data_IF_729481905264
#
_entry.id   IF_729481905264
#
_cell.length_a   1.000
_cell.length_b   1.000
_cell.length_c   1.000
_cell.angle_alpha   90.00
_cell.angle_beta   90.00
_cell.angle_gamma   90.00
#
_symmetry.space_group_name_H-M   'P 1'
#
loop_
_entity.id
_entity.type
_entity.pdbx_description
1 polymer ?
#
# COMPACT_ATOMS: atom_id res chain seq x y z
N UNK A 1 -9.26 -13.71 12.83
CA UNK A 1 -7.54 -13.40 12.70
C UNK A 1 -8.46 -11.84 12.11
N UNK A 2 -7.73 -11.07 12.80
CA UNK A 2 -7.98 -9.51 12.68
C UNK A 2 -7.67 -9.04 11.47
N UNK A 3 -8.03 -7.72 11.06
CA UNK A 3 -7.63 -7.26 9.92
C UNK A 3 -6.78 -6.68 9.26
N UNK A 4 -5.63 -6.14 10.53
CA UNK A 4 -4.34 -5.65 10.47
C UNK A 4 -3.65 -6.74 9.95
N UNK A 5 -3.78 -8.00 10.37
CA UNK A 5 -3.14 -9.26 9.88
C UNK A 5 -2.98 -9.41 8.68
N UNK A 6 -4.07 -9.27 7.71
CA UNK A 6 -4.54 -9.16 6.37
C UNK A 6 -4.01 -7.79 5.56
N UNK A 7 -3.83 -6.71 5.71
CA UNK A 7 -3.15 -5.49 5.60
C UNK A 7 -1.46 -5.77 5.72
N UNK A 8 -1.23 -6.29 6.61
CA UNK A 8 0.19 -6.27 6.84
C UNK A 8 0.85 -7.37 5.53
N UNK A 9 0.03 -8.47 5.62
CA UNK A 9 0.39 -9.53 4.47
C UNK A 9 0.09 -8.59 2.98
N UNK A 10 -0.88 -7.48 2.69
CA UNK A 10 -0.48 -7.36 1.27
C UNK A 10 0.34 -5.90 1.74
N UNK A 11 1.15 -5.69 2.36
CA UNK A 11 1.90 -4.84 2.28
C UNK A 11 3.11 -5.00 2.12
N UNK A 12 3.50 -6.76 2.66
CA UNK A 12 4.47 -7.48 2.34
C UNK A 12 4.72 -7.71 0.88
N UNK A 13 3.53 -8.56 0.42
CA UNK A 13 2.99 -8.61 -1.22
C UNK A 13 3.64 -7.85 -2.01
N UNK A 14 3.05 -6.27 -1.80
CA UNK A 14 3.32 -5.50 -2.27
C UNK A 14 4.80 -4.80 -2.58
N UNK A 15 5.28 -4.89 -1.18
CA UNK A 15 6.98 -4.63 -0.80
C UNK A 15 7.93 -5.57 -2.10
N UNK A 16 7.72 -6.73 -2.07
CA UNK A 16 8.15 -7.80 -2.19
C UNK A 16 8.13 -7.73 -3.68
N UNK A 17 6.92 -7.59 -4.45
CA UNK A 17 6.96 -6.97 -6.02
C UNK A 17 7.92 -6.18 -6.46
N UNK A 18 8.15 -5.08 -5.72
CA UNK A 18 8.41 -3.81 -5.94
C UNK A 18 10.05 -4.05 -5.97
N UNK A 19 10.65 -4.88 -4.68
CA UNK A 19 11.91 -5.31 -5.24
C UNK A 19 11.72 -6.12 -6.21
N UNK A 20 11.06 -6.94 -6.38
CA UNK A 20 11.40 -7.88 -7.66
C UNK A 20 11.72 -6.90 -8.88
N UNK A 21 10.59 -6.12 -9.05
CA UNK A 21 10.94 -4.55 -10.00
C UNK A 21 11.99 -4.72 -10.23
N UNK A 22 12.37 -4.03 -9.34
CA UNK A 22 13.38 -2.84 -9.08
C UNK A 22 14.77 -3.87 -9.25
N UNK A 23 15.00 -5.45 -9.37
CA UNK A 23 15.89 -6.29 -9.22
C UNK A 23 15.94 -6.54 -11.08
N UNK A 24 14.93 -6.62 -11.59
CA UNK A 24 14.57 -6.59 -12.94
C UNK A 24 15.05 -5.79 -13.58
N UNK A 25 14.39 -4.59 -13.46
CA UNK A 25 15.04 -3.09 -14.52
C UNK A 25 16.58 -2.84 -13.81
N UNK A 26 17.64 -3.51 -13.18
CA UNK A 26 19.09 -3.56 -13.14
C UNK A 26 19.67 -3.95 -13.95
N UNK A 27 18.41 -5.58 -14.20
CA UNK A 27 18.97 -6.25 -15.37
C UNK A 27 19.99 -5.64 -17.21
N UNK A 28 21.31 -5.80 -17.34
CA UNK A 28 21.92 -4.80 -17.85
C UNK A 28 21.07 -5.22 -19.69
N UNK A 29 20.32 -6.52 -19.67
CA UNK A 29 19.60 -6.86 -20.60
C UNK A 29 18.41 -6.26 -21.04
N UNK A 30 17.28 -5.40 -20.16
CA UNK A 30 16.09 -4.95 -20.14
C UNK A 30 16.03 -4.36 -21.04
N UNK A 31 14.83 -4.25 -22.18
CA UNK A 31 14.51 -3.51 -23.18
C UNK A 31 13.82 -2.20 -22.71
N UNK A 32 13.55 -0.89 -23.33
CA UNK A 32 13.28 0.06 -22.65
C UNK A 32 11.67 0.24 -22.36
N UNK A 33 10.89 -0.46 -23.30
CA UNK A 33 9.69 -0.46 -23.33
C UNK A 33 9.12 -1.50 -21.84
N UNK A 34 9.74 -3.08 -21.88
CA UNK A 34 9.32 -3.83 -20.61
C UNK A 34 9.95 -2.78 -18.98
N UNK A 35 10.86 -1.91 -19.67
CA UNK A 35 11.13 -1.37 -18.26
C UNK A 35 10.23 -0.09 -17.63
N UNK A 36 9.97 0.41 -18.68
CA UNK A 36 8.30 1.61 -18.63
C UNK A 36 6.91 0.46 -18.28
N UNK A 37 7.13 -0.39 -18.74
CA UNK A 37 5.46 -1.27 -18.04
C UNK A 37 5.63 -1.67 -16.71
N UNK A 38 7.28 -2.06 -16.29
CA UNK A 38 7.53 -2.30 -14.69
C UNK A 38 7.67 -1.59 -14.14
N UNK A 39 8.14 0.04 -14.81
CA UNK A 39 7.70 1.28 -14.08
C UNK A 39 6.24 1.35 -13.80
N UNK A 40 5.24 1.40 -14.97
CA UNK A 40 3.94 1.75 -14.49
C UNK A 40 3.32 0.84 -13.40
N UNK A 41 3.75 -0.30 -13.50
CA UNK A 41 2.94 -1.40 -12.44
C UNK A 41 4.02 -1.09 -11.31
N UNK A 42 4.78 -0.45 -10.97
CA UNK A 42 5.59 -0.21 -9.74
C UNK A 42 4.60 1.14 -9.06
N UNK A 43 4.05 2.07 -10.36
CA UNK A 43 3.54 3.21 -9.84
C UNK A 43 1.78 2.93 -8.94
N UNK A 44 1.64 1.88 -9.81
CA UNK A 44 0.40 0.97 -9.29
C UNK A 44 0.08 0.24 -8.25
N UNK A 45 1.00 -0.30 -7.75
CA UNK A 45 1.22 -0.59 -6.69
C UNK A 45 2.01 -0.03 -5.45
N UNK A 46 2.62 1.39 -5.56
CA UNK A 46 2.61 2.23 -4.82
C UNK A 46 1.46 2.90 -4.38
N UNK A 47 0.67 3.62 -5.37
CA UNK A 47 -0.88 3.81 -5.06
C UNK A 47 -1.69 3.37 -4.29
N UNK A 48 -1.42 1.73 -4.46
CA UNK A 48 -2.57 0.53 -3.77
C UNK A 48 -1.88 0.73 -2.66
N UNK A 49 -0.42 0.47 -1.94
CA UNK A 49 -0.02 0.92 -0.66
C UNK A 49 -0.05 2.18 -0.02
N UNK A 50 -0.55 3.05 -0.49
CA UNK A 50 -1.06 4.57 -0.06
C UNK A 50 -2.31 4.04 0.22
N UNK A 51 -3.54 3.65 -0.51
CA UNK A 51 -4.90 3.61 -0.09
C UNK A 51 -5.10 2.48 0.85
N UNK A 52 -4.41 1.40 1.04
CA UNK A 52 -3.95 0.30 2.46
C UNK A 52 -3.72 1.21 3.74
N UNK A 53 -2.82 1.97 3.35
CA UNK A 53 -2.48 3.08 4.74
C UNK A 53 -3.43 4.37 5.16
N UNK A 54 -4.51 4.71 3.93
CA UNK A 54 -5.60 5.70 4.52
C UNK A 54 -6.79 4.82 5.17
N UNK A 55 -6.77 3.59 4.76
CA UNK A 55 -7.80 2.39 4.92
C UNK A 55 -7.36 2.04 6.53
N UNK A 56 -6.44 1.81 7.20
CA UNK A 56 -6.09 1.81 8.46
C UNK A 56 -6.11 3.04 8.98
N UNK A 57 -5.88 3.75 8.51
CA UNK A 57 -5.69 5.34 9.58
C UNK A 57 -7.62 5.88 9.65
N UNK A 58 -8.29 5.43 8.86
CA UNK A 58 -9.73 5.69 8.60
C UNK A 58 -10.05 4.35 10.00
N UNK A 59 -9.68 3.19 9.95
CA UNK A 59 -10.51 2.45 10.51
C UNK A 59 -10.36 2.24 12.22
N UNK A 60 -9.54 3.32 12.66
CA UNK A 60 -8.55 3.69 13.75
C UNK A 60 -9.36 5.15 14.47
N UNK A 61 -9.99 6.10 13.56
CA UNK A 61 -10.38 6.75 13.51
C UNK A 61 -11.87 6.98 14.18
N UNK A 62 -12.49 5.93 14.35
CA UNK A 62 -14.02 5.84 14.11
C UNK A 62 -14.28 5.60 15.24
N UNK A 63 -13.76 6.11 16.14
CA UNK A 63 -14.16 6.11 17.76
C UNK A 63 -14.49 7.46 17.91
N UNK A 64 -16.20 7.65 17.83
CA UNK A 64 -17.21 8.55 17.91
C UNK A 64 -16.66 9.03 19.54
N UNK A 65 -15.76 10.56 19.23
CA UNK A 65 -15.79 11.85 19.94
C UNK A 65 -17.34 12.00 20.72
N UNK A 66 -18.00 11.26 21.48
CA UNK A 66 -19.03 11.60 22.02
C UNK A 66 -18.86 12.49 23.46
N UNK A 67 -18.52 13.76 22.53
CA UNK A 67 -17.94 14.95 23.61
C UNK A 67 -20.36 16.04 23.56
N UNK A 68 -20.80 14.98 23.90
CA UNK A 68 -22.33 15.62 23.66
C UNK A 68 -23.24 15.31 24.80
N UNK A 69 -22.41 14.96 26.02
CA UNK A 69 -23.55 14.91 27.11
C UNK A 69 -22.91 16.17 28.06
N UNK A 70 -24.31 16.89 27.94
CA UNK A 70 -25.21 17.46 28.48
C UNK A 70 -24.50 17.91 30.06
N UNK A 71 -24.51 19.49 29.95
CA UNK A 71 -24.71 20.58 31.06
C UNK A 71 -25.70 21.26 30.73
N UNK A 72 -26.66 20.56 31.89
CA UNK A 72 -28.28 21.47 31.97
C UNK A 72 -27.70 22.80 32.81
#
# INVERSE_FOLDING_TARGET
MGLESLDREAFTQIRDRLDEIATQVRGDDMPLDAALDLYDEAVKLGMKATELLETLDASDSDAPSSEGAMQR
#
